data_IF_596462634637
#
_entry.id   IF_596462634637
#
_cell.length_a   1.000
_cell.length_b   1.000
_cell.length_c   1.000
_cell.angle_alpha   90.00
_cell.angle_beta   90.00
_cell.angle_gamma   90.00
#
_symmetry.space_group_name_H-M   'P 1'
#
loop_
_entity.id
_entity.type
_entity.pdbx_description
1 polymer ?
#
# COMPACT_ATOMS: atom_id res chain seq x y z
N UNK A 1 -7.21 -25.06 -21.85
CA UNK A 1 -5.82 -23.86 -21.81
C UNK A 1 -6.04 -23.28 -23.37
N UNK A 2 -7.44 -23.34 -24.51
CA UNK A 2 -6.83 -23.21 -25.54
C UNK A 2 -7.83 -21.94 -25.66
N UNK A 3 -8.55 -21.28 -24.89
CA UNK A 3 -10.06 -20.98 -24.86
C UNK A 3 -9.49 -19.09 -24.15
N UNK A 4 -8.60 -19.03 -23.10
CA UNK A 4 -8.74 -18.37 -22.50
C UNK A 4 -7.55 -17.35 -23.60
N UNK A 5 -6.69 -18.17 -24.23
CA UNK A 5 -5.66 -17.17 -25.30
C UNK A 5 -6.39 -17.01 -26.46
N UNK A 6 -7.16 -17.22 -26.69
CA UNK A 6 -8.34 -16.85 -27.74
C UNK A 6 -8.85 -15.33 -27.28
N UNK A 7 -9.20 -15.25 -26.52
CA UNK A 7 -10.15 -14.29 -25.69
C UNK A 7 -8.94 -13.12 -25.71
N UNK A 8 -7.44 -13.75 -25.08
CA UNK A 8 -6.41 -12.08 -24.93
C UNK A 8 -6.23 -12.30 -26.08
N UNK A 9 -5.98 -12.63 -27.19
CA UNK A 9 -5.40 -12.77 -28.58
C UNK A 9 -6.87 -11.33 -29.21
N UNK A 10 -7.91 -11.73 -29.01
CA UNK A 10 -9.03 -10.25 -29.50
C UNK A 10 -8.48 -8.95 -28.62
N UNK A 11 -7.56 -9.43 -27.30
CA UNK A 11 -7.49 -7.99 -26.54
C UNK A 11 -6.10 -7.63 -26.53
N UNK A 12 -5.50 -7.77 -27.36
CA UNK A 12 -4.28 -7.69 -27.88
C UNK A 12 -3.94 -7.31 -29.40
N UNK A 13 -3.91 -6.02 -29.54
CA UNK A 13 -4.04 -5.59 -30.97
C UNK A 13 -2.50 -5.74 -31.95
N UNK A 14 -2.18 -6.35 -31.17
CA UNK A 14 -0.55 -6.98 -31.54
C UNK A 14 0.59 -8.50 -31.52
N UNK A 15 -0.81 -8.79 -31.06
CA UNK A 15 -0.95 -10.31 -31.02
C UNK A 15 -1.60 -11.32 -31.75
N UNK A 16 -0.80 -12.14 -32.08
CA UNK A 16 -1.28 -13.29 -33.33
C UNK A 16 -1.05 -14.28 -32.45
N UNK A 17 -1.61 -15.61 -32.67
CA UNK A 17 -0.85 -16.93 -33.19
C UNK A 17 -0.07 -16.95 -33.62
N UNK A 18 0.96 -18.05 -33.23
CA UNK A 18 2.15 -18.84 -34.14
C UNK A 18 2.58 -20.21 -33.49
N UNK A 19 2.14 -21.22 -33.97
CA UNK A 19 2.52 -22.66 -33.55
C UNK A 19 2.43 -22.80 -31.95
N UNK A 20 0.86 -22.41 -31.93
CA UNK A 20 -0.18 -22.66 -30.66
C UNK A 20 -0.06 -21.38 -29.65
N UNK A 21 1.23 -20.52 -29.66
CA UNK A 21 2.05 -19.82 -29.02
C UNK A 21 1.24 -17.95 -29.24
N UNK A 22 0.74 -17.46 -28.07
CA UNK A 22 0.74 -16.39 -28.57
C UNK A 22 1.93 -15.17 -28.61
N UNK A 23 1.96 -14.90 -29.72
CA UNK A 23 3.39 -14.40 -29.97
C UNK A 23 3.03 -12.81 -30.37
N UNK A 24 4.06 -11.82 -30.43
CA UNK A 24 4.04 -10.51 -30.71
C UNK A 24 5.30 -10.26 -31.51
N UNK A 25 5.63 -9.21 -32.45
CA UNK A 25 7.13 -9.05 -33.25
C UNK A 25 7.21 -7.36 -33.04
N UNK A 26 8.19 -7.16 -32.37
CA UNK A 26 9.15 -5.65 -31.84
C UNK A 26 8.98 -4.82 -33.83
N UNK A 27 9.40 -3.50 -33.36
CA UNK A 27 9.82 -3.37 -34.71
C UNK A 27 11.35 -3.45 -34.98
N UNK A 28 12.08 -4.15 -34.38
CA UNK A 28 12.98 -4.36 -34.97
C UNK A 28 13.39 -6.10 -35.31
N UNK A 29 12.15 -6.51 -35.45
CA UNK A 29 11.90 -7.79 -36.24
C UNK A 29 11.95 -9.42 -34.97
N UNK A 30 12.58 -8.89 -33.89
CA UNK A 30 12.02 -9.83 -32.51
C UNK A 30 11.34 -10.38 -32.48
N UNK A 31 11.39 -11.66 -32.39
CA UNK A 31 9.89 -12.48 -31.76
C UNK A 31 9.49 -12.29 -29.96
N UNK A 32 8.67 -12.49 -29.72
CA UNK A 32 7.91 -12.05 -28.65
C UNK A 32 7.01 -13.18 -28.44
N UNK A 33 7.27 -14.20 -27.10
CA UNK A 33 6.24 -15.71 -26.36
C UNK A 33 5.68 -14.81 -25.58
N UNK A 34 4.63 -14.95 -25.61
CA UNK A 34 3.63 -14.68 -24.26
C UNK A 34 3.45 -15.93 -23.20
N UNK A 35 3.79 -15.76 -22.21
CA UNK A 35 3.43 -16.82 -21.20
C UNK A 35 2.54 -16.18 -20.31
N UNK A 36 1.48 -16.92 -19.99
CA UNK A 36 0.71 -16.80 -18.91
C UNK A 36 0.38 -17.91 -17.93
N UNK A 37 0.61 -17.18 -17.13
CA UNK A 37 0.29 -18.44 -15.60
C UNK A 37 -0.69 -17.90 -14.63
N UNK A 38 -1.11 -18.77 -13.78
CA UNK A 38 -1.86 -18.17 -13.09
C UNK A 38 -1.65 -19.23 -11.22
N UNK A 39 -1.67 -18.01 -10.10
CA UNK A 39 -1.32 -19.07 -9.22
C UNK A 39 -2.50 -19.49 -8.34
N UNK A 40 -1.75 -20.81 -7.88
CA UNK A 40 -2.54 -22.03 -7.15
C UNK A 40 -3.39 -21.41 -6.04
N UNK A 41 -2.55 -20.42 -4.97
CA UNK A 41 -2.37 -19.63 -4.12
C UNK A 41 -2.68 -18.12 -4.00
N UNK A 42 -2.91 -17.59 -2.75
CA UNK A 42 -3.30 -16.22 -2.38
C UNK A 42 -2.11 -15.33 -2.85
N UNK A 43 -1.94 -14.18 -3.39
CA UNK A 43 -0.92 -13.16 -3.75
C UNK A 43 -0.02 -13.07 -2.51
N UNK A 44 -1.17 -13.04 -1.35
CA UNK A 44 -0.86 -12.36 0.16
C UNK A 44 0.14 -13.34 1.12
N UNK A 45 0.32 -14.87 0.49
CA UNK A 45 1.22 -15.55 0.90
C UNK A 45 2.62 -15.14 0.83
N UNK A 46 3.32 -14.13 1.97
CA UNK A 46 4.65 -14.08 1.23
C UNK A 46 5.77 -14.88 1.38
N UNK A 47 5.96 -16.02 1.71
CA UNK A 47 6.81 -17.26 1.98
C UNK A 47 6.60 -17.71 0.39
N UNK A 48 5.59 -17.84 -0.09
CA UNK A 48 5.40 -18.94 -1.60
C UNK A 48 5.83 -17.77 -2.29
N UNK A 49 5.29 -16.73 -2.44
CA UNK A 49 5.23 -15.73 -3.48
C UNK A 49 6.72 -15.39 -3.41
N UNK A 50 7.39 -15.18 -2.29
CA UNK A 50 8.77 -15.05 -2.50
C UNK A 50 9.82 -16.30 -3.25
N UNK A 51 9.57 -16.80 -2.90
CA UNK A 51 10.10 -18.90 -3.52
C UNK A 51 9.93 -18.86 -4.72
N UNK A 52 8.62 -18.53 -5.50
CA UNK A 52 8.05 -18.33 -6.74
C UNK A 52 9.18 -17.34 -7.51
N UNK A 53 9.24 -15.87 -7.50
CA UNK A 53 10.03 -15.03 -7.78
C UNK A 53 11.24 -15.75 -7.55
N UNK A 54 12.10 -16.17 -6.56
CA UNK A 54 13.37 -16.20 -6.61
C UNK A 54 13.40 -17.55 -7.39
N UNK A 55 12.51 -18.09 -7.72
CA UNK A 55 12.61 -19.50 -9.05
C UNK A 55 12.51 -19.03 -10.08
N UNK A 56 11.66 -18.14 -10.28
CA UNK A 56 11.72 -16.99 -11.73
C UNK A 56 12.81 -16.78 -12.08
N UNK A 57 13.31 -16.19 -11.39
CA UNK A 57 14.50 -15.52 -11.16
C UNK A 57 16.13 -16.07 -11.48
N UNK A 58 16.24 -17.76 -10.93
CA UNK A 58 16.90 -18.35 -10.86
C UNK A 58 17.34 -19.54 -12.45
N UNK A 59 15.69 -19.58 -13.10
CA UNK A 59 15.33 -19.63 -14.30
C UNK A 59 15.58 -18.67 -15.36
N UNK A 60 15.17 -17.49 -15.42
CA UNK A 60 15.54 -16.64 -16.27
C UNK A 60 17.40 -16.12 -16.09
N UNK A 61 18.11 -16.49 -15.18
CA UNK A 61 19.67 -16.89 -15.28
C UNK A 61 19.90 -17.99 -15.92
N UNK A 62 19.65 -18.82 -15.87
CA UNK A 62 19.77 -20.07 -16.49
C UNK A 62 19.75 -19.95 -17.88
N UNK A 63 18.06 -19.65 -18.21
CA UNK A 63 17.89 -19.13 -19.34
C UNK A 63 19.17 -18.14 -20.71
N UNK A 64 18.98 -17.05 -19.93
CA UNK A 64 20.32 -16.01 -20.18
C UNK A 64 21.78 -16.55 -19.99
N UNK A 65 22.27 -17.40 -19.49
CA UNK A 65 23.65 -17.98 -19.46
C UNK A 65 23.68 -19.47 -20.73
N UNK A 66 22.02 -19.77 -20.79
CA UNK A 66 22.26 -20.53 -22.29
C UNK A 66 22.01 -19.92 -23.77
N UNK A 67 21.83 -18.88 -23.43
CA UNK A 67 20.85 -17.50 -24.39
C UNK A 67 21.37 -16.12 -24.18
N UNK A 68 22.59 -15.87 -24.26
CA UNK A 68 22.25 -14.49 -24.21
C UNK A 68 22.13 -13.27 -24.53
N UNK A 69 20.94 -13.66 -25.53
CA UNK A 69 20.19 -12.70 -26.48
C UNK A 69 19.04 -12.78 -26.14
N UNK A 70 18.55 -13.95 -25.32
CA UNK A 70 17.29 -13.76 -24.78
C UNK A 70 16.66 -12.50 -23.68
N UNK A 71 15.82 -12.11 -23.94
CA UNK A 71 15.02 -11.32 -23.02
C UNK A 71 13.84 -11.95 -22.16
N UNK A 72 13.74 -11.55 -21.04
CA UNK A 72 12.62 -11.77 -20.35
C UNK A 72 11.72 -10.44 -19.95
N UNK A 73 10.54 -10.06 -20.20
CA UNK A 73 9.84 -9.30 -19.38
C UNK A 73 8.76 -9.90 -18.61
N UNK A 74 8.70 -9.41 -17.32
CA UNK A 74 7.34 -10.28 -16.89
C UNK A 74 6.53 -8.46 -15.99
N UNK A 75 5.53 -8.96 -15.98
CA UNK A 75 4.05 -8.53 -15.18
C UNK A 75 3.30 -9.19 -14.42
N UNK A 76 2.97 -8.71 -13.20
CA UNK A 76 1.73 -9.18 -12.60
C UNK A 76 1.97 -8.61 -11.24
N UNK A 77 0.76 -8.44 -10.62
CA UNK A 77 0.60 -8.34 -9.01
C UNK A 77 1.74 -8.98 -8.22
N UNK A 78 2.07 -10.29 -7.73
CA UNK A 78 2.98 -11.04 -7.57
C UNK A 78 4.13 -10.19 -7.27
N UNK A 79 5.17 -9.51 -8.47
CA UNK A 79 6.24 -9.10 -8.38
C UNK A 79 5.94 -7.53 -7.69
N UNK A 80 4.86 -7.51 -7.80
CA UNK A 80 4.90 -5.81 -6.83
C UNK A 80 4.36 -6.05 -5.20
N UNK A 81 4.16 -7.50 -4.82
CA UNK A 81 3.66 -8.04 -3.53
C UNK A 81 4.95 -8.36 -2.62
N UNK A 82 5.94 -8.95 -3.65
CA UNK A 82 7.11 -9.44 -3.04
C UNK A 82 7.98 -8.54 -3.10
N UNK A 83 8.01 -7.45 -3.87
CA UNK A 83 8.59 -6.05 -4.25
C UNK A 83 9.07 -5.59 -2.40
N UNK A 84 7.30 -5.13 -2.39
CA UNK A 84 6.89 -4.13 -1.30
C UNK A 84 7.02 -5.36 0.30
N UNK A 85 6.88 -6.48 0.15
CA UNK A 85 7.33 -7.76 1.09
C UNK A 85 8.39 -7.15 1.62
N UNK A 86 9.42 -7.30 0.98
CA UNK A 86 10.91 -7.37 0.71
C UNK A 86 11.70 -5.90 1.59
N UNK A 87 10.84 -5.05 0.47
CA UNK A 87 10.93 -3.62 0.88
C UNK A 87 10.90 -3.32 2.15
N UNK A 88 9.22 -3.79 2.82
CA UNK A 88 9.24 -3.95 4.45
C UNK A 88 10.00 -4.45 4.84
N UNK A 89 10.57 -5.48 4.86
CA UNK A 89 11.65 -6.39 5.83
C UNK A 89 12.81 -5.95 5.82
N UNK A 90 13.57 -4.96 5.07
CA UNK A 90 14.95 -4.18 4.65
C UNK A 90 14.78 -3.04 5.50
N UNK A 91 12.98 -2.58 5.10
CA UNK A 91 13.50 -0.95 6.52
C UNK A 91 12.57 -1.23 7.40
N UNK A 92 12.26 -2.66 8.40
CA UNK A 92 11.91 -3.07 9.90
C UNK A 92 13.80 -3.62 9.60
N UNK A 93 14.61 -4.09 9.06
CA UNK A 93 15.95 -4.56 9.48
C UNK A 93 16.82 -3.53 9.77
N UNK A 94 16.64 -2.71 8.55
CA UNK A 94 17.82 -1.57 8.72
C UNK A 94 17.55 -0.56 9.60
N UNK A 95 16.15 0.20 8.95
CA UNK A 95 15.79 1.25 10.04
C UNK A 95 15.43 1.02 11.67
N UNK A 96 14.94 -0.33 11.86
CA UNK A 96 14.78 -0.63 13.11
C UNK A 96 16.07 -0.72 14.21
N UNK A 97 17.11 -1.58 13.01
CA UNK A 97 18.36 -1.72 13.76
C UNK A 97 18.99 -0.36 13.86
N UNK A 98 19.11 0.86 13.03
CA UNK A 98 19.64 2.07 13.10
C UNK A 98 18.97 2.88 14.40
N UNK A 99 16.95 2.67 14.49
CA UNK A 99 16.32 3.60 15.77
C UNK A 99 16.74 2.43 17.05
N UNK A 100 17.15 1.32 16.65
CA UNK A 100 17.47 0.52 18.50
C UNK A 100 18.93 1.40 18.83
N UNK A 101 19.89 1.14 17.62
CA UNK A 101 21.07 1.71 18.12
C UNK A 101 21.45 3.16 18.51
N UNK A 102 20.47 3.80 17.68
CA UNK A 102 20.54 4.98 18.00
C UNK A 102 19.80 5.38 19.72
N UNK A 103 18.70 4.98 20.23
CA UNK A 103 18.31 4.83 21.42
C UNK A 103 18.85 4.49 22.29
N UNK A 104 19.78 3.68 22.05
CA UNK A 104 20.65 2.54 23.18
C UNK A 104 21.76 3.95 23.74
N UNK A 105 22.44 4.37 21.85
CA UNK A 105 23.20 6.04 22.15
C UNK A 105 22.98 7.03 23.00
N UNK A 106 21.76 7.06 22.48
CA UNK A 106 21.05 8.15 23.10
C UNK A 106 20.95 8.12 24.99
N UNK A 107 20.28 6.93 24.96
CA UNK A 107 20.67 6.40 26.82
C UNK A 107 21.47 6.48 27.48
N UNK A 108 22.23 5.71 27.17
CA UNK A 108 23.96 5.32 27.41
C UNK A 108 24.44 7.08 27.58
N UNK A 109 24.66 7.88 26.58
CA UNK A 109 25.34 9.08 26.30
C UNK A 109 24.65 10.01 27.65
N UNK A 110 23.13 10.23 27.63
CA UNK A 110 22.56 10.86 28.99
C UNK A 110 22.54 10.25 29.95
N UNK A 111 22.23 9.00 30.25
CA UNK A 111 22.32 8.31 31.10
C UNK A 111 23.89 7.11 31.51
N UNK A 112 24.62 7.06 31.27
CA UNK A 112 25.78 6.59 31.25
C UNK A 112 25.65 5.01 31.90
N UNK A 113 25.04 4.76 31.48
CA UNK A 113 23.99 3.18 32.46
C UNK A 113 22.93 2.61 31.37
N UNK A 114 23.37 1.16 31.52
CA UNK A 114 22.31 0.20 30.71
C UNK A 114 21.02 0.22 31.77
N UNK A 115 20.70 0.35 32.96
CA UNK A 115 19.75 0.31 33.35
C UNK A 115 18.35 1.33 33.09
N UNK A 116 18.84 2.33 32.94
CA UNK A 116 17.61 3.30 32.22
C UNK A 116 17.44 2.01 30.69
N UNK A 117 18.19 1.71 29.81
CA UNK A 117 17.93 0.73 28.58
C UNK A 117 16.80 -0.27 29.30
N UNK A 118 17.25 -0.99 30.40
CA UNK A 118 16.78 -2.01 30.25
C UNK A 118 15.11 -2.24 31.23
N UNK A 119 14.57 -0.96 31.35
CA UNK A 119 13.48 -0.33 32.29
C UNK A 119 12.62 0.25 30.56
N UNK A 120 13.48 1.29 30.06
CA UNK A 120 12.56 0.79 28.71
C UNK A 120 12.09 -0.56 28.09
N UNK A 121 13.10 -1.22 27.47
CA UNK A 121 12.83 -2.87 27.14
C UNK A 121 11.69 -3.20 28.03
N UNK A 122 11.63 -3.43 28.79
CA UNK A 122 10.61 -3.75 29.70
C UNK A 122 9.22 -2.95 29.78
N UNK A 123 9.29 -1.87 29.49
CA UNK A 123 8.02 -0.81 29.22
C UNK A 123 7.25 -0.92 28.06
N UNK A 124 8.44 -1.14 26.75
CA UNK A 124 7.97 -1.74 25.19
C UNK A 124 7.67 -2.46 25.47
N UNK A 125 8.32 -3.46 26.03
CA UNK A 125 7.93 -4.91 25.71
C UNK A 125 6.20 -5.68 26.18
N UNK A 126 6.28 -5.07 27.47
CA UNK A 126 4.34 -5.29 28.20
C UNK A 126 3.65 -4.41 27.22
N UNK A 127 4.50 -3.18 26.65
CA UNK A 127 3.67 -2.41 25.67
C UNK A 127 2.93 -3.29 24.42
N UNK A 128 3.85 -3.72 24.07
CA UNK A 128 3.81 -4.61 22.66
C UNK A 128 3.17 -6.06 22.67
N UNK A 129 3.52 -6.64 23.66
CA UNK A 129 2.92 -8.02 24.32
C UNK A 129 1.21 -7.92 24.32
N UNK A 130 0.68 -6.63 24.94
CA UNK A 130 -0.44 -6.36 25.66
C UNK A 130 -1.23 -5.68 23.88
N UNK A 131 -0.51 -4.64 23.35
CA UNK A 131 -1.21 -4.71 21.78
C UNK A 131 -1.58 -5.39 20.96
N UNK A 132 -0.57 -6.61 21.41
CA UNK A 132 -0.28 -7.45 20.00
C UNK A 132 -1.69 -8.64 20.17
N UNK A 133 -1.70 -8.90 21.92
CA UNK A 133 -3.08 -9.47 22.39
C UNK A 133 -4.33 -8.99 22.22
N UNK A 134 -4.11 -8.00 22.34
CA UNK A 134 -5.79 -7.29 22.08
C UNK A 134 -5.97 -6.98 20.46
N UNK A 135 -4.94 -6.82 19.68
CA UNK A 135 -5.48 -7.20 18.02
C UNK A 135 -5.85 -8.51 18.16
N UNK A 136 -4.68 -9.11 18.44
CA UNK A 136 -5.02 -10.81 18.08
C UNK A 136 -6.64 -11.03 18.54
N UNK A 137 -6.83 -10.53 19.90
CA UNK A 137 -8.19 -10.90 20.36
C UNK A 137 -9.34 -10.48 19.78
N UNK A 138 -9.48 -9.50 18.96
CA UNK A 138 -10.44 -8.54 18.41
C UNK A 138 -10.39 -8.85 17.10
N UNK A 139 -9.34 -9.23 16.23
CA UNK A 139 -9.31 -9.51 15.05
C UNK A 139 -8.60 -10.44 14.59
N UNK A 140 -8.08 -11.87 15.36
CA UNK A 140 -7.83 -12.92 15.28
C UNK A 140 -6.86 -13.30 14.04
N UNK A 141 -6.31 -12.05 13.68
CA UNK A 141 -5.16 -12.00 12.63
C UNK A 141 -4.17 -10.74 12.28
N UNK A 142 -2.73 -11.03 12.72
CA UNK A 142 -2.39 -9.39 12.68
C UNK A 142 -1.14 -9.27 11.19
N UNK A 143 -1.72 -8.15 10.35
CA UNK A 143 -1.35 -7.64 9.16
C UNK A 143 0.05 -6.87 9.16
N UNK A 144 0.60 -7.27 8.48
CA UNK A 144 2.40 -7.18 8.64
C UNK A 144 2.47 -5.54 8.35
N UNK A 145 1.79 -4.64 7.87
CA UNK A 145 1.92 -3.03 8.20
C UNK A 145 1.24 -2.70 8.93
N UNK A 146 0.26 -3.78 9.95
CA UNK A 146 0.24 -3.13 11.70
C UNK A 146 1.95 -3.21 12.58
N UNK A 147 2.25 -4.07 11.75
CA UNK A 147 3.56 -4.43 12.91
C UNK A 147 4.75 -3.95 12.42
N UNK A 148 4.67 -3.05 11.37
CA UNK A 148 5.52 -1.74 10.61
C UNK A 148 5.37 -0.54 11.15
N UNK A 149 3.98 -0.43 11.19
CA UNK A 149 3.17 1.21 12.10
C UNK A 149 3.63 0.83 13.14
N UNK A 150 3.17 0.27 13.70
CA UNK A 150 3.84 0.16 15.52
C UNK A 150 5.08 0.54 15.63
N UNK A 151 6.04 0.33 15.04
CA UNK A 151 7.68 0.70 15.02
C UNK A 151 7.60 2.21 15.78
N UNK A 152 6.49 2.89 15.08
CA UNK A 152 6.46 4.31 15.62
C UNK A 152 6.24 4.27 17.24
N UNK A 153 5.58 3.44 17.59
CA UNK A 153 4.67 3.61 18.65
C UNK A 153 5.67 3.00 20.18
N UNK A 154 6.76 2.22 19.67
CA UNK A 154 8.26 2.23 20.34
C UNK A 154 8.94 3.49 20.65
N UNK A 155 8.93 4.41 20.16
CA UNK A 155 9.27 5.54 20.51
C UNK A 155 8.46 6.18 21.09
N UNK A 156 7.60 6.51 21.04
CA UNK A 156 6.46 7.27 21.97
C UNK A 156 6.11 6.53 23.73
N UNK A 157 6.25 5.07 23.58
CA UNK A 157 6.51 4.24 24.89
C UNK A 157 7.36 4.95 25.46
N UNK A 158 8.84 4.49 24.90
CA UNK A 158 10.34 4.63 25.33
C UNK A 158 10.63 6.33 25.88
N UNK A 159 9.51 7.39 25.53
CA UNK A 159 9.35 8.69 26.08
C UNK A 159 9.00 8.91 27.84
N UNK A 160 7.69 8.15 27.97
CA UNK A 160 7.36 7.73 29.10
C UNK A 160 8.79 7.19 30.18
N UNK A 161 8.74 6.56 29.70
CA UNK A 161 10.25 6.20 30.88
C UNK A 161 10.99 6.84 30.45
N UNK A 162 11.34 7.46 30.01
CA UNK A 162 12.97 8.66 29.90
C UNK A 162 12.00 9.68 30.66
N UNK A 163 11.27 10.08 30.77
CA UNK A 163 10.39 12.08 31.40
C UNK A 163 10.60 11.29 32.44
N UNK A 164 9.83 9.53 33.08
CA UNK A 164 10.06 9.91 34.70
C UNK A 164 12.11 9.44 35.01
N UNK A 165 12.04 8.75 34.28
CA UNK A 165 14.16 8.74 34.62
C UNK A 165 14.65 9.78 34.95
N UNK A 166 14.66 10.81 33.58
CA UNK A 166 15.16 12.09 33.63
C UNK A 166 15.01 13.05 34.85
N UNK A 167 13.43 12.99 35.56
CA UNK A 167 13.07 13.60 36.60
C UNK A 167 14.04 12.95 38.10
N UNK A 168 14.06 11.70 37.80
CA UNK A 168 14.65 10.66 38.76
C UNK A 168 16.66 11.10 38.94
N UNK A 169 17.12 11.31 37.70
CA UNK A 169 18.06 11.39 37.28
C UNK A 169 18.83 12.78 37.90
N UNK A 170 18.05 13.85 37.92
CA UNK A 170 17.90 15.35 38.32
C UNK A 170 18.23 15.46 39.74
N UNK A 171 16.48 14.77 40.17
CA UNK A 171 15.67 14.92 41.74
C UNK A 171 15.86 13.95 42.65
N UNK A 172 16.97 13.00 41.99
CA UNK A 172 16.97 11.36 42.83
C UNK A 172 17.04 11.57 44.43
N UNK A 173 18.07 11.96 44.51
CA UNK A 173 18.51 11.86 45.69
C UNK A 173 17.59 13.20 47.07
N UNK A 174 17.07 13.72 46.36
CA UNK A 174 15.58 15.00 47.87
C UNK A 174 14.72 14.40 47.70
N UNK A 175 14.14 13.43 46.56
CA UNK A 175 12.32 13.07 46.94
C UNK A 175 12.81 11.47 46.58
N UNK A 176 11.57 10.74 46.88
CA UNK A 176 11.61 9.24 47.17
C UNK A 176 10.87 9.26 45.50
N UNK A 177 10.92 7.79 45.15
CA UNK A 177 10.67 7.79 43.48
C UNK A 177 8.89 7.58 43.43
N UNK A 178 8.50 7.30 44.35
CA UNK A 178 7.00 7.77 44.37
C UNK A 178 6.58 9.20 44.26
N UNK A 179 7.38 10.40 44.89
CA UNK A 179 7.26 11.99 44.67
C UNK A 179 7.51 12.46 43.73
N UNK A 180 8.59 11.48 42.72
CA UNK A 180 8.70 12.28 41.45
C UNK A 180 7.93 11.58 40.24
N UNK A 181 7.21 10.46 40.71
CA UNK A 181 6.23 10.34 39.89
C UNK A 181 5.01 10.76 39.87
N UNK A 182 4.97 11.47 41.32
CA UNK A 182 3.38 12.35 41.63
C UNK A 182 4.02 13.74 40.77
N UNK A 183 5.06 14.02 40.31
CA UNK A 183 5.12 15.36 39.46
C UNK A 183 4.85 15.38 37.98
N UNK A 184 5.04 14.02 37.85
CA UNK A 184 5.54 14.05 36.25
C UNK A 184 3.87 13.25 35.88
N UNK A 185 3.40 12.53 36.76
CA UNK A 185 1.95 11.49 36.52
C UNK A 185 1.17 12.52 35.59
N UNK A 186 0.64 13.52 35.65
CA UNK A 186 -0.37 14.20 35.53
C UNK A 186 0.08 14.42 33.90
N UNK A 187 1.48 14.83 33.43
CA UNK A 187 1.60 15.16 32.27
C UNK A 187 1.96 13.82 31.52
N UNK A 188 2.15 13.06 32.26
CA UNK A 188 2.47 11.64 31.34
C UNK A 188 0.67 10.94 30.88
N UNK A 189 0.39 11.37 31.90
CA UNK A 189 -1.47 11.20 31.82
C UNK A 189 -2.10 11.68 30.81
N UNK A 190 -2.10 13.21 30.70
CA UNK A 190 -2.85 13.66 29.64
C UNK A 190 -1.98 13.43 28.41
N UNK A 191 -0.40 13.41 28.23
CA UNK A 191 -0.02 12.62 26.76
C UNK A 191 -0.19 11.45 26.31
N UNK A 192 -0.42 10.46 27.41
CA UNK A 192 -1.21 9.03 26.78
C UNK A 192 -2.59 9.13 26.55
N UNK A 193 -3.58 10.11 27.09
CA UNK A 193 -5.01 10.46 26.46
C UNK A 193 -4.97 10.90 25.42
N UNK A 194 -4.62 12.09 24.91
CA UNK A 194 -4.28 12.80 24.21
C UNK A 194 -4.23 12.14 22.73
N UNK A 195 -2.75 10.77 22.82
CA UNK A 195 -2.48 10.34 21.98
C UNK A 195 -3.23 8.66 21.52
N UNK A 196 -3.54 8.10 22.82
CA UNK A 196 -5.01 7.20 22.61
C UNK A 196 -6.04 7.91 21.94
N UNK A 197 -6.68 9.00 22.07
CA UNK A 197 -7.53 9.75 21.14
C UNK A 197 -7.48 9.63 19.97
N UNK A 198 -6.38 10.38 19.51
CA UNK A 198 -5.60 10.41 18.20
C UNK A 198 -5.78 8.76 17.33
N UNK A 199 -5.12 8.00 17.79
CA UNK A 199 -5.11 6.72 17.57
C UNK A 199 -6.69 6.01 17.00
N UNK A 200 -7.58 6.18 18.26
CA UNK A 200 -8.91 5.65 18.29
C UNK A 200 -9.76 6.63 17.18
N UNK A 201 -9.34 8.11 17.34
CA UNK A 201 -10.17 8.94 15.70
C UNK A 201 -9.51 7.34 14.41
N UNK A 202 -8.39 7.52 14.38
CA UNK A 202 -8.28 6.55 12.88
C UNK A 202 -9.19 4.87 12.67
N UNK A 203 -9.87 4.36 13.96
CA UNK A 203 -10.78 3.52 14.03
C UNK A 203 -12.04 3.81 13.21
N UNK A 204 -12.23 5.02 12.68
CA UNK A 204 -13.18 5.52 11.93
C UNK A 204 -13.13 5.44 10.38
N UNK A 205 -11.55 4.71 10.23
CA UNK A 205 -11.37 4.95 9.05
C UNK A 205 -11.95 3.40 8.23
N UNK A 206 -12.46 3.49 7.05
CA UNK A 206 -12.90 2.37 6.69
C UNK A 206 -11.61 1.26 6.16
N UNK A 207 -10.54 1.35 6.74
CA UNK A 207 -9.52 0.51 6.31
C UNK A 207 -9.07 -0.35 7.21
N UNK A 208 -9.36 -1.62 7.49
CA UNK A 208 -8.90 -2.84 7.91
C UNK A 208 -7.44 -2.63 9.19
N UNK A 209 -6.21 -2.69 8.24
CA UNK A 209 -5.11 -2.39 8.77
C UNK A 209 -4.70 -0.85 9.28
N UNK A 210 -6.08 0.16 9.50
CA UNK A 210 -5.92 1.10 9.65
C UNK A 210 -6.21 1.17 11.03
N UNK A 211 -7.04 -0.01 11.26
CA UNK A 211 -8.15 -0.07 12.21
C UNK A 211 -7.12 -0.98 13.48
N UNK A 212 -6.62 -1.77 12.78
CA UNK A 212 -5.75 -2.75 13.36
C UNK A 212 -4.67 -2.14 14.29
N UNK A 213 -3.94 -0.90 13.47
CA UNK A 213 -2.79 -0.51 14.04
C UNK A 213 -3.42 0.78 15.19
N UNK A 214 -4.65 1.11 14.97
CA UNK A 214 -5.26 2.11 16.51
C UNK A 214 -5.53 1.36 17.39
N UNK A 215 -6.30 -0.13 17.05
CA UNK A 215 -6.19 -0.35 18.51
C UNK A 215 -4.86 -1.14 19.16
N UNK A 216 -3.33 -1.78 18.68
CA UNK A 216 -2.45 -2.13 18.83
C UNK A 216 -1.98 -0.47 19.66
N UNK A 217 -1.55 0.61 18.89
CA UNK A 217 -1.66 1.30 19.71
C UNK A 217 -1.83 1.95 20.86
N UNK A 218 -3.05 1.83 20.90
CA UNK A 218 -3.77 2.09 22.17
C UNK A 218 -3.91 1.45 23.32
N UNK A 219 -3.94 0.58 23.24
CA UNK A 219 -3.52 -0.73 24.68
C UNK A 219 -2.29 -0.65 24.39
N UNK A 220 -1.15 -0.82 23.41
CA UNK A 220 0.21 -0.91 23.67
C UNK A 220 0.35 0.73 24.68
N UNK A 221 0.34 1.62 24.56
CA UNK A 221 0.91 2.59 24.74
C UNK A 221 0.14 2.87 26.22
N UNK A 222 -0.98 2.60 26.25
CA UNK A 222 -1.49 2.48 27.48
C UNK A 222 -1.40 1.13 28.73
N UNK A 223 -0.53 0.11 28.02
CA UNK A 223 0.19 -0.85 29.12
C UNK A 223 1.44 -0.38 29.30
N UNK A 224 2.07 0.71 28.02
CA UNK A 224 3.58 0.81 28.86
C UNK A 224 3.36 1.74 29.77
N UNK A 225 2.41 2.73 29.59
CA UNK A 225 2.29 4.17 30.44
C UNK A 225 1.93 3.84 31.43
N UNK A 226 1.42 2.67 32.03
CA UNK A 226 0.60 1.87 33.34
C UNK A 226 2.16 1.14 33.79
N UNK A 227 2.92 0.84 32.96
CA UNK A 227 4.49 -0.31 33.35
C UNK A 227 5.36 1.05 34.11
N UNK A 228 4.77 2.20 33.28
CA UNK A 228 6.05 3.23 34.10
C UNK A 228 5.19 4.02 35.80
N UNK A 229 4.13 3.52 35.25
CA UNK A 229 3.33 4.12 36.42
C UNK A 229 3.56 3.14 38.41
N UNK A 230 2.92 2.12 37.88
CA UNK A 230 3.25 0.76 38.51
C UNK A 230 4.41 0.26 38.91
N UNK A 231 5.44 -0.13 37.96
CA UNK A 231 6.79 -0.73 37.91
C UNK A 231 8.04 -0.03 38.48
N UNK A 232 8.05 1.05 37.56
CA UNK A 232 9.11 1.97 37.64
C UNK A 232 9.38 2.44 39.00
N UNK A 233 8.63 2.63 39.85
CA UNK A 233 8.78 3.39 41.09
C UNK A 233 9.88 2.37 41.74
N UNK A 234 8.99 1.17 41.98
CA UNK A 234 9.99 0.09 42.80
C UNK A 234 11.56 -0.13 42.09
N UNK A 235 12.15 -0.58 40.54
CA UNK A 235 12.57 -0.92 39.75
C UNK A 235 14.01 0.36 39.51
N UNK A 236 13.20 1.55 39.90
CA UNK A 236 14.34 2.83 39.44
C UNK A 236 15.18 3.32 40.98
N UNK A 237 14.57 2.33 42.35
CA UNK A 237 15.29 2.72 43.95
C UNK A 237 16.97 3.30 43.43
N UNK A 238 17.98 2.49 42.79
CA UNK A 238 19.20 2.63 42.72
C UNK A 238 20.05 3.64 41.90
N UNK A 239 18.85 4.05 41.11
CA UNK A 239 19.68 4.87 40.16
C UNK A 239 20.46 5.77 40.74
N UNK A 240 21.73 6.46 40.08
CA UNK A 240 22.72 7.21 40.63
C UNK A 240 22.05 8.84 40.10
N UNK A 241 22.07 10.12 40.91
CA UNK A 241 22.09 11.50 39.94
C UNK A 241 22.67 11.61 39.73
N UNK A 242 22.55 12.14 38.32
CA UNK A 242 23.97 12.89 37.83
C UNK A 242 23.50 14.44 36.81
N UNK A 243 24.57 15.02 36.54
CA UNK A 243 24.17 16.29 35.75
C UNK A 243 23.98 16.26 34.55
N UNK A 244 22.82 17.07 34.14
CA UNK A 244 21.87 16.78 32.90
C UNK A 244 24.02 17.44 32.02
N UNK A 245 23.86 16.42 30.65
CA UNK A 245 24.61 16.54 29.69
C UNK A 245 24.26 17.74 28.80
N UNK A 246 25.38 18.39 28.48
CA UNK A 246 25.59 19.31 27.96
C UNK A 246 24.43 20.91 28.41
N UNK A 247 23.93 20.65 29.58
CA UNK A 247 23.38 21.85 30.25
C UNK A 247 23.50 23.62 30.20
N UNK A 248 25.22 23.71 30.05
CA UNK A 248 25.41 24.85 29.67
C UNK A 248 24.78 25.19 28.25
N UNK A 249 25.10 24.57 27.54
CA UNK A 249 24.40 24.96 25.70
C UNK A 249 23.18 25.43 25.72
N UNK A 250 21.85 23.80 26.31
CA UNK A 250 20.74 24.31 26.64
C UNK A 250 20.69 26.09 27.25
N UNK A 251 21.16 26.20 28.69
CA UNK A 251 21.12 27.23 28.82
C UNK A 251 21.95 28.57 28.09
N UNK A 252 22.46 28.32 27.60
CA UNK A 252 23.17 29.53 26.93
C UNK A 252 21.86 29.83 25.91
N UNK A 253 21.36 28.94 24.98
CA UNK A 253 20.40 28.66 23.81
C UNK A 253 19.16 29.33 24.26
N UNK A 254 18.63 28.63 26.04
CA UNK A 254 17.12 29.47 26.68
C UNK A 254 17.61 30.57 26.44
N UNK A 255 18.91 31.31 27.05
CA UNK A 255 19.01 33.06 27.63
C UNK A 255 19.35 33.74 26.27
N UNK A 256 19.96 33.11 25.06
CA UNK A 256 19.55 33.89 24.00
C UNK A 256 18.25 34.15 23.31
N UNK A 257 17.52 32.62 23.66
CA UNK A 257 15.89 33.52 23.25
C UNK A 257 14.94 34.21 23.93
N UNK A 258 15.48 34.02 25.08
CA UNK A 258 14.93 34.85 26.50
C UNK A 258 15.40 36.40 26.26
N UNK A 259 16.77 36.53 25.88
CA UNK A 259 17.30 38.09 25.94
C UNK A 259 17.23 38.87 24.46
N UNK A 260 17.35 37.85 23.41
CA UNK A 260 17.39 38.52 22.33
C UNK A 260 15.75 38.48 21.48
N UNK A 261 15.23 39.45 21.34
CA UNK A 261 14.32 39.68 20.84
C UNK A 261 13.91 39.20 19.33
N UNK A 262 15.01 39.36 18.97
CA UNK A 262 14.74 39.21 17.06
C UNK A 262 15.15 37.47 17.21
N UNK A 263 15.69 36.91 17.69
CA UNK A 263 15.43 35.23 18.26
C UNK A 263 14.45 34.83 18.30
N UNK A 264 13.77 35.56 19.37
CA UNK A 264 12.44 34.90 19.65
C UNK A 264 11.37 34.90 19.46
N UNK A 265 11.02 36.23 18.72
CA UNK A 265 9.98 36.98 17.68
C UNK A 265 10.32 36.33 16.02
N UNK A 266 11.45 36.74 15.41
CA UNK A 266 12.05 36.38 14.02
C UNK A 266 12.10 35.11 13.67
N UNK A 267 12.83 33.88 14.49
CA UNK A 267 13.03 32.85 14.29
C UNK A 267 11.36 32.16 14.09
N UNK A 268 10.60 32.16 14.64
CA UNK A 268 9.13 31.86 14.65
C UNK A 268 8.65 32.35 13.46
N UNK A 269 8.11 33.79 13.10
CA UNK A 269 8.12 34.66 11.95
C UNK A 269 8.55 33.69 11.04
N UNK A 270 9.94 33.56 10.29
CA UNK A 270 10.67 33.33 9.60
C UNK A 270 10.37 31.70 8.43
N UNK A 271 10.12 31.34 10.43
CA UNK A 271 9.66 29.67 9.96
C UNK A 271 8.10 29.73 9.87
N UNK A 272 7.29 30.85 10.03
CA UNK A 272 6.03 30.73 9.47
C UNK A 272 5.95 30.88 8.10
N UNK A 273 6.76 32.08 7.82
CA UNK A 273 6.89 32.76 6.43
C UNK A 273 7.36 31.63 5.42
N UNK A 274 8.38 30.61 5.82
CA UNK A 274 9.32 29.89 5.11
C UNK A 274 7.84 28.63 4.80
N UNK A 275 7.00 28.50 6.00
CA UNK A 275 5.98 27.24 5.74
C UNK A 275 4.67 27.90 4.91
N UNK A 276 4.99 29.31 5.07
CA UNK A 276 3.41 29.86 4.03
C UNK A 276 3.92 29.65 2.72
N UNK A 277 5.14 29.96 2.22
CA UNK A 277 5.82 30.25 0.87
C UNK A 277 5.69 28.60 0.56
N UNK A 278 6.55 27.05 1.79
CA UNK A 278 5.68 25.87 1.17
C UNK A 278 4.47 25.66 0.79
N UNK A 279 3.52 26.16 1.63
CA UNK A 279 2.45 26.06 1.66
C UNK A 279 1.55 26.36 0.34
N UNK A 280 2.06 27.40 -0.19
CA UNK A 280 2.33 28.14 -1.56
C UNK A 280 2.20 27.34 -2.73
N UNK A 281 3.16 26.29 -2.90
CA UNK A 281 3.57 25.32 -3.23
C UNK A 281 2.94 23.74 -3.43
N UNK A 282 2.00 23.70 -2.66
CA UNK A 282 1.71 22.39 -2.31
C UNK A 282 0.56 22.19 -3.57
N UNK A 283 1.33 21.38 -4.42
CA UNK A 283 -0.16 20.44 -5.43
C UNK A 283 -0.37 19.15 -5.01
N UNK A 284 -1.33 19.26 -4.91
CA UNK A 284 -2.30 17.76 -4.14
C UNK A 284 -2.90 17.48 -5.64
N UNK A 285 -2.17 15.70 -5.66
CA UNK A 285 -2.29 14.92 -6.41
C UNK A 285 -3.08 13.83 -6.17
N UNK A 286 -4.44 13.45 -6.50
CA UNK A 286 -5.62 12.80 -6.04
C UNK A 286 -5.06 10.98 -6.27
N UNK A 287 -3.99 10.80 -7.57
CA UNK A 287 -3.81 9.72 -7.64
C UNK A 287 -3.10 9.03 -6.65
N UNK A 288 -4.08 8.02 -6.11
CA UNK A 288 -4.03 7.10 -5.37
C UNK A 288 -2.91 5.94 -5.82
N UNK A 289 -2.67 5.82 -7.02
CA UNK A 289 -1.68 5.09 -7.70
C UNK A 289 -0.01 5.43 -7.29
N UNK A 290 0.42 6.65 -6.86
CA UNK A 290 1.18 7.47 -6.62
C UNK A 290 1.80 7.23 -4.97
N UNK A 291 0.80 6.64 -4.16
CA UNK A 291 1.25 6.02 -2.87
C UNK A 291 1.89 4.81 -2.94
N UNK A 292 1.52 4.07 -3.95
CA UNK A 292 2.36 2.97 -4.19
C UNK A 292 4.19 3.20 -4.88
N UNK A 293 5.26 2.99 -4.33
CA UNK A 293 6.29 2.87 -4.74
C UNK A 293 6.47 1.92 -5.60
N UNK A 294 5.74 2.10 -6.61
CA UNK A 294 6.06 0.91 -7.81
C UNK A 294 7.58 0.84 -8.20
N UNK A 295 8.30 -0.23 -8.10
CA UNK A 295 9.93 0.11 -8.66
C UNK A 295 9.80 0.11 -10.42
N UNK A 296 10.55 1.71 -10.12
CA UNK A 296 10.98 1.85 -11.69
C UNK A 296 11.21 0.46 -12.98
N UNK A 297 11.97 -0.32 -12.14
CA UNK A 297 12.26 -1.43 -13.17
C UNK A 297 11.35 -2.17 -13.10
N UNK A 298 10.26 -2.89 -12.94
CA UNK A 298 8.58 -3.50 -13.00
C UNK A 298 8.26 -2.86 -13.55
N UNK A 299 7.87 -1.12 -13.31
CA UNK A 299 7.16 -0.29 -14.40
C UNK A 299 7.54 -0.05 -15.57
N UNK A 300 9.31 -0.19 -15.64
CA UNK A 300 10.15 0.18 -17.35
C UNK A 300 9.46 -1.63 -18.10
N UNK A 301 9.61 -2.68 -17.14
CA UNK A 301 9.03 -4.12 -17.94
C UNK A 301 7.25 -3.85 -18.53
N UNK A 302 6.71 -3.36 -17.36
CA UNK A 302 5.15 -3.11 -17.71
C UNK A 302 5.04 -2.29 -18.90
N UNK A 303 5.71 -1.43 -18.94
CA UNK A 303 5.87 -0.69 -20.50
C UNK A 303 6.11 -0.53 -21.58
N UNK A 304 7.13 -1.54 -21.25
CA UNK A 304 7.38 -2.32 -22.71
C UNK A 304 6.59 -3.77 -23.14
N UNK A 305 5.82 -4.23 -22.37
CA UNK A 305 4.67 -5.13 -22.61
C UNK A 305 3.87 -4.57 -22.86
N UNK A 306 3.40 -3.19 -22.66
CA UNK A 306 2.12 -2.31 -22.92
C UNK A 306 2.58 -1.96 -24.41
N UNK A 307 3.94 -1.45 -24.81
CA UNK A 307 4.16 -1.12 -26.36
C UNK A 307 4.05 -2.65 -26.95
N UNK A 308 4.69 -2.94 -26.83
CA UNK A 308 4.15 -5.01 -27.48
C UNK A 308 3.68 -5.04 -28.14
N UNK A 309 2.53 -5.73 -26.68
CA UNK A 309 1.30 -6.13 -26.63
C UNK A 309 -0.08 -5.24 -27.12
N UNK A 310 0.18 -3.64 -27.04
CA UNK A 310 -1.51 -3.15 -27.20
C UNK A 310 -2.04 -3.00 -25.73
N UNK A 311 -1.74 -3.74 -24.85
CA UNK A 311 -2.59 -3.97 -23.33
C UNK A 311 -2.18 -3.18 -22.99
N UNK A 312 -2.51 -1.98 -22.66
CA UNK A 312 -2.72 -0.74 -21.63
C UNK A 312 -3.52 -1.37 -20.21
N UNK A 313 -2.74 -1.30 -19.10
CA UNK A 313 -2.88 -1.47 -17.88
C UNK A 313 -4.12 -0.95 -17.29
N UNK A 314 -4.22 0.45 -17.45
CA UNK A 314 -4.81 1.94 -16.92
C UNK A 314 -6.32 1.74 -17.64
N UNK A 315 -6.99 0.20 -17.39
CA UNK A 315 -8.12 0.05 -17.71
C UNK A 315 -9.25 0.74 -16.51
N UNK A 316 -9.52 1.75 -16.57
CA UNK A 316 -10.53 2.09 -15.34
C UNK A 316 -11.79 1.14 -15.50
N UNK A 317 -12.14 0.57 -14.87
CA UNK A 317 -13.67 -0.55 -14.96
C UNK A 317 -14.68 0.01 -14.32
N UNK A 318 -15.54 0.19 -15.15
CA UNK A 318 -16.56 -0.01 -15.15
C UNK A 318 -17.52 -0.90 -15.00
N UNK A 319 -18.01 -1.75 -13.85
CA UNK A 319 -18.73 -2.93 -13.16
C UNK A 319 -20.08 -2.53 -13.29
N UNK A 320 -20.74 -3.10 -13.82
CA UNK A 320 -22.13 -3.22 -14.47
C UNK A 320 -22.74 -4.33 -13.85
N UNK A 321 -23.35 -4.03 -13.08
CA UNK A 321 -24.54 -5.17 -11.63
C UNK A 321 -26.04 -5.55 -12.20
N UNK A 322 -26.32 -6.46 -12.02
CA UNK A 322 -27.61 -7.01 -12.35
C UNK A 322 -27.99 -7.84 -11.60
N UNK A 323 -29.21 -8.50 -11.35
CA UNK A 323 -29.84 -9.10 -10.13
C UNK A 323 -29.91 -10.65 -11.20
N UNK A 324 -30.16 -10.37 -12.31
CA UNK A 324 -29.77 -11.96 -13.27
C UNK A 324 -28.55 -11.51 -14.32
N UNK A 325 -27.98 -12.61 -15.30
CA UNK A 325 -27.38 -12.25 -16.47
C UNK A 325 -28.02 -11.06 -17.34
N UNK A 326 -29.29 -12.12 -17.57
CA UNK A 326 -29.98 -10.85 -18.69
C UNK A 326 -30.28 -9.54 -18.73
N UNK A 327 -30.58 -8.90 -17.29
CA UNK A 327 -30.40 -7.97 -16.91
C UNK A 327 -29.31 -6.89 -16.32
N UNK A 328 -28.28 -7.93 -16.38
CA UNK A 328 -26.28 -7.25 -16.50
C UNK A 328 -26.83 -6.79 -17.89
N UNK A 329 -27.01 -7.86 -18.80
CA UNK A 329 -26.66 -7.14 -20.28
C UNK A 329 -27.68 -6.34 -20.47
N UNK A 330 -28.64 -6.11 -20.69
CA UNK A 330 -29.67 -5.09 -20.95
C UNK A 330 -28.76 -4.03 -20.22
N UNK A 331 -28.55 -3.88 -19.28
CA UNK A 331 -27.95 -1.69 -18.05
C UNK A 331 -26.37 -1.82 -18.84
N UNK A 332 -25.82 -3.02 -19.30
CA UNK A 332 -24.59 -2.97 -19.96
C UNK A 332 -24.75 -2.71 -21.12
N UNK A 333 -26.21 -2.89 -22.51
CA UNK A 333 -26.18 -2.07 -23.43
C UNK A 333 -27.05 -0.52 -23.50
N UNK A 334 -27.53 -0.56 -22.43
CA UNK A 334 -28.28 0.94 -21.81
C UNK A 334 -26.76 1.72 -21.54
N UNK A 335 -25.58 1.36 -20.92
CA UNK A 335 -24.44 1.90 -20.40
C UNK A 335 -23.34 2.12 -21.86
N UNK A 336 -23.60 0.86 -22.35
CA UNK A 336 -23.07 1.41 -23.98
C UNK A 336 -22.60 2.42 -25.11
N UNK A 337 -23.87 2.53 -24.77
CA UNK A 337 -24.58 3.69 -25.43
C UNK A 337 -24.44 5.08 -25.15
N UNK A 338 -24.17 5.34 -23.71
CA UNK A 338 -23.57 6.24 -22.78
C UNK A 338 -22.08 6.15 -23.04
N UNK A 339 -21.33 5.20 -22.97
CA UNK A 339 -19.96 5.05 -23.75
C UNK A 339 -19.83 5.83 -25.08
N UNK A 340 -20.38 5.16 -26.08
CA UNK A 340 -20.49 5.79 -27.00
C UNK A 340 -20.54 7.52 -27.70
N UNK A 341 -21.34 7.87 -26.93
CA UNK A 341 -21.84 9.61 -26.60
C UNK A 341 -20.52 10.20 -26.02
N UNK A 342 -19.60 9.67 -25.50
CA UNK A 342 -18.33 10.06 -24.68
C UNK A 342 -17.53 10.13 -25.31
N UNK A 343 -17.13 9.12 -25.66
CA UNK A 343 -16.24 8.77 -27.08
C UNK A 343 -16.81 10.14 -28.01
N UNK A 344 -17.39 10.21 -28.40
CA UNK A 344 -18.08 11.33 -30.13
C UNK A 344 -17.45 12.45 -28.89
N UNK A 345 -17.56 12.99 -28.13
CA UNK A 345 -17.28 13.56 -27.10
C UNK A 345 -15.74 13.92 -26.77
N UNK A 346 -15.16 13.22 -26.97
CA UNK A 346 -13.91 12.90 -26.78
C UNK A 346 -13.46 12.86 -25.11
N UNK A 347 -14.57 12.66 -24.58
CA UNK A 347 -14.04 12.70 -23.23
C UNK A 347 -13.10 11.06 -22.74
N UNK A 348 -13.56 9.78 -23.80
CA UNK A 348 -12.62 8.90 -23.93
C UNK A 348 -12.00 8.39 -24.89
N UNK A 349 -10.61 7.63 -25.27
CA UNK A 349 -10.08 7.82 -26.11
C UNK A 349 -10.84 6.38 -26.83
N UNK A 350 -11.12 5.25 -26.42
CA UNK A 350 -12.05 4.29 -26.83
C UNK A 350 -11.97 3.31 -25.60
N UNK A 351 -12.79 2.56 -25.60
CA UNK A 351 -13.63 1.30 -24.80
C UNK A 351 -13.70 0.06 -25.47
N UNK A 352 -13.69 -0.83 -24.00
CA UNK A 352 -14.31 -2.28 -24.22
C UNK A 352 -15.62 -2.79 -23.84
N UNK A 353 -16.24 -3.44 -24.33
CA UNK A 353 -17.43 -4.55 -23.84
C UNK A 353 -17.30 -5.62 -24.32
N UNK A 354 -18.15 -6.68 -23.00
CA UNK A 354 -18.57 -8.01 -23.42
C UNK A 354 -19.13 -7.74 -24.84
N UNK A 355 -18.79 -8.79 -26.01
CA UNK A 355 -19.44 -8.83 -27.25
C UNK A 355 -20.70 -9.71 -27.16
N UNK A 356 -21.50 -9.50 -25.99
CA UNK A 356 -22.61 -10.43 -26.00
C UNK A 356 -24.08 -9.25 -25.81
N UNK A 357 -24.98 -9.78 -26.53
CA UNK A 357 -25.78 -9.13 -26.62
C UNK A 357 -27.08 -10.02 -25.83
N UNK A 358 -27.93 -8.96 -25.19
CA UNK A 358 -28.66 -9.47 -24.59
C UNK A 358 -30.24 -10.20 -25.73
N UNK A 359 -30.75 -10.71 -24.69
CA UNK A 359 -31.57 -11.83 -25.52
C UNK A 359 -32.99 -10.88 -26.21
N UNK A 360 -33.10 -9.85 -25.91
CA UNK A 360 -33.97 -8.86 -26.47
C UNK A 360 -33.45 -8.23 -27.62
N UNK A 361 -32.07 -7.58 -27.85
CA UNK A 361 -31.55 -7.53 -28.61
C UNK A 361 -31.60 -8.36 -29.79
N UNK A 362 -30.88 -9.70 -29.78
CA UNK A 362 -31.14 -10.81 -30.14
C UNK A 362 -32.11 -11.21 -31.18
N UNK A 363 -33.59 -11.19 -30.52
CA UNK A 363 -34.77 -11.04 -31.06
C UNK A 363 -35.15 -10.45 -32.28
N UNK A 364 -34.64 -8.74 -31.74
CA UNK A 364 -34.98 -7.74 -32.14
C UNK A 364 -34.25 -7.66 -33.80
N UNK A 365 -33.03 -7.89 -33.59
CA UNK A 365 -31.96 -8.29 -34.69
C UNK A 365 -32.07 -9.73 -35.48
N UNK A 366 -32.91 -10.59 -35.09
CA UNK A 366 -33.77 -11.94 -35.60
C UNK A 366 -34.58 -11.46 -36.82
N UNK A 367 -35.67 -11.02 -36.04
CA UNK A 367 -36.82 -9.90 -36.80
C UNK A 367 -36.66 -8.89 -37.80
N UNK A 368 -35.67 -8.16 -37.72
CA UNK A 368 -35.24 -7.06 -38.48
C UNK A 368 -34.23 -8.38 -39.66
N UNK A 369 -33.50 -8.71 -39.67
CA UNK A 369 -32.72 -9.91 -40.45
C UNK A 369 -34.27 -10.85 -40.74
N UNK A 370 -35.18 -11.39 -40.41
CA UNK A 370 -36.60 -11.81 -41.35
C UNK A 370 -37.45 -11.18 -42.16
N UNK A 371 -37.44 -9.71 -41.90
CA UNK A 371 -37.48 -8.54 -42.57
C UNK A 371 -37.03 -8.08 -43.38
N UNK A 372 -36.07 -7.84 -43.47
CA UNK A 372 -34.70 -7.36 -44.67
C UNK A 372 -34.42 -8.59 -45.17
N UNK A 373 -34.09 -9.50 -45.47
CA UNK A 373 -34.50 -11.05 -45.74
C UNK A 373 -34.42 -11.57 -47.28
N UNK A 374 -35.99 -10.75 -47.44
CA UNK A 374 -36.44 -11.34 -48.84
C UNK A 374 -36.31 -9.82 -49.63
N UNK A 375 -35.75 -8.55 -49.56
CA UNK A 375 -35.39 -7.34 -50.09
C UNK A 375 -34.24 -8.08 -50.63
N UNK A 376 -33.47 -8.23 -49.75
CA UNK A 376 -31.98 -8.02 -50.13
C UNK A 376 -31.97 -10.31 -50.75
N UNK A 377 -32.57 -10.26 -50.87
CA UNK A 377 -32.56 -12.24 -51.61
C UNK A 377 -33.25 -11.62 -53.34
N UNK A 378 -34.33 -10.54 -52.96
CA UNK A 378 -34.31 -10.40 -54.54
C UNK A 378 -33.07 -9.33 -55.13
N UNK A 379 -32.81 -8.45 -54.32
CA UNK A 379 -31.43 -7.80 -54.90
C UNK A 379 -30.46 -8.67 -55.48
N UNK A 380 -30.21 -9.93 -54.51
CA UNK A 380 -29.18 -10.33 -55.03
C UNK A 380 -29.40 -11.26 -56.43
N UNK A 381 -30.65 -11.57 -55.93
CA UNK A 381 -31.17 -12.52 -57.32
C UNK A 381 -31.20 -11.94 -58.98
N UNK A 382 -31.67 -10.21 -58.40
CA UNK A 382 -31.60 -9.64 -59.92
C UNK A 382 -30.39 -9.17 -59.91
N UNK A 383 -29.49 -9.38 -59.43
CA UNK A 383 -27.79 -9.30 -59.53
C UNK A 383 -27.33 -10.80 -59.99
N UNK A 384 -27.77 -11.23 -60.63
CA UNK A 384 -27.52 -13.02 -61.00
C UNK A 384 -26.68 -13.94 -59.90
N UNK A 385 -26.73 -13.43 -58.96
CA UNK A 385 -25.87 -14.21 -57.50
C UNK A 385 -27.45 -15.14 -56.98
N UNK A 386 -27.31 -16.47 -57.19
CA UNK A 386 -27.55 -17.39 -56.47
C UNK A 386 -28.05 -17.22 -54.77
N UNK A 387 -29.07 -16.91 -54.19
CA UNK A 387 -28.71 -16.99 -52.39
C UNK A 387 -29.00 -18.11 -51.71
N UNK A 388 -27.77 -18.87 -51.45
CA UNK A 388 -27.55 -19.80 -50.06
C UNK A 388 -28.78 -19.79 -49.28
N UNK A 389 -29.16 -20.95 -49.35
CA UNK A 389 -30.76 -21.34 -48.12
C UNK A 389 -30.31 -20.78 -47.15
N UNK A 390 -31.40 -19.82 -46.14
CA UNK A 390 -31.56 -19.62 -45.09
C UNK A 390 -31.17 -20.27 -44.21
N UNK A 391 -30.33 -19.91 -42.79
CA UNK A 391 -29.88 -20.66 -41.78
C UNK A 391 -31.29 -20.53 -40.79
N UNK A 392 -31.63 -21.80 -40.88
CA UNK A 392 -33.13 -22.17 -39.57
C UNK A 392 -32.63 -22.13 -38.87
N UNK A 393 -32.01 -22.29 -37.84
CA UNK A 393 -31.30 -23.01 -36.59
C UNK A 393 -30.69 -22.21 -35.45
N UNK A 394 -31.53 -21.54 -34.80
CA UNK A 394 -30.80 -20.74 -33.56
C UNK A 394 -30.20 -22.04 -32.83
N UNK A 395 -28.20 -21.85 -32.93
CA UNK A 395 -27.73 -22.63 -31.99
C UNK A 395 -28.01 -21.88 -30.28
N UNK A 396 -28.22 -23.20 -30.34
CA UNK A 396 -28.84 -23.53 -28.73
C UNK A 396 -27.33 -23.63 -27.86
#
# INVERSE_FOLDING_TARGET
MRGSQLAMAKNGQRLRLMDGWLVTQDPQGHYWYLLHGELAGSSFDMQQTHQLITTLNTLEKALKTRYPQAQLLSRGTVFYSDYASQQAKQDISTLGVATLLGVILLIVAVFRSLRPLLLCVISIGIGALAGTAATLLIFGELHLMTLVMSMSVIGISADYTLYYLTERMVHGNDVSPWQSLAKVRNALLLALLTTVAAYLIMMLAPFPGIRQMAIFAAVGLSASCLTVLFWHPWLCRGLPVRPVPAMALMLRWLAAWRRNKKLSRGLPVALALFSLAGMSMLRVDDDISQLQALPQHILAQEKAITALTGQSVDQKWFVVYGDSPQQTLRRLEKYTASLEYAKKEGLISNYRTIPLNSLARQEEDLDLLKTAAPTVTKALQNAGLTAVNQISTPCR
#
